data_IF_525805698249
#
_entry.id   IF_525805698249
#
_cell.length_a   1.000
_cell.length_b   1.000
_cell.length_c   1.000
_cell.angle_alpha   90.00
_cell.angle_beta   90.00
_cell.angle_gamma   90.00
#
_symmetry.space_group_name_H-M   'P 1'
#
loop_
_entity.id
_entity.type
_entity.pdbx_description
1 polymer ?
#
# COMPACT_ATOMS: atom_id res chain seq x y z
N UNK A 1 -5.14 -5.18 16.00
CA UNK A 1 -5.68 -3.88 15.57
C UNK A 1 -6.99 -3.88 14.11
N UNK A 2 -8.11 -3.44 14.60
CA UNK A 2 -8.78 -3.25 12.74
C UNK A 2 -9.08 -1.75 12.87
N UNK A 3 -9.27 -2.42 11.38
CA UNK A 3 -9.00 -0.80 10.76
C UNK A 3 -10.61 -0.67 9.84
N UNK A 4 -11.33 -1.54 10.66
CA UNK A 4 -13.12 -1.06 10.44
C UNK A 4 -13.45 0.33 10.52
N UNK A 5 -12.63 1.48 10.84
CA UNK A 5 -13.16 2.56 11.28
C UNK A 5 -12.31 3.81 10.22
N UNK A 6 -11.11 3.05 9.17
CA UNK A 6 -10.45 3.67 8.58
C UNK A 6 -10.88 4.52 7.75
N UNK A 7 -10.71 5.85 6.81
CA UNK A 7 -11.67 6.33 5.71
C UNK A 7 -10.60 6.58 4.94
N UNK A 8 -10.38 6.35 3.95
CA UNK A 8 -9.40 7.00 2.72
C UNK A 8 -9.42 8.47 2.73
N UNK A 9 -8.30 9.15 2.43
CA UNK A 9 -8.70 10.76 2.26
C UNK A 9 -6.89 10.75 1.33
N UNK A 10 -7.65 12.02 0.53
CA UNK A 10 -6.50 12.53 -0.68
C UNK A 10 -5.60 13.00 0.17
N UNK A 11 -4.13 12.25 -0.46
CA UNK A 11 -2.72 12.65 0.44
C UNK A 11 -2.51 14.52 0.30
N UNK A 12 -2.00 14.66 1.71
CA UNK A 12 -2.05 16.17 1.95
C UNK A 12 -0.02 16.60 1.75
N UNK A 13 0.33 17.67 1.85
CA UNK A 13 1.79 18.09 2.10
C UNK A 13 2.30 17.73 3.44
N UNK A 14 0.97 18.02 4.36
CA UNK A 14 1.03 17.91 5.82
C UNK A 14 1.02 16.43 6.43
N UNK A 15 0.22 14.94 5.56
CA UNK A 15 0.53 14.16 5.62
C UNK A 15 1.25 13.25 5.36
N UNK A 16 1.85 13.59 4.18
CA UNK A 16 3.21 13.45 3.11
C UNK A 16 4.35 13.55 4.24
N UNK A 17 4.56 14.63 4.70
CA UNK A 17 5.94 15.15 5.79
C UNK A 17 5.76 13.95 6.91
N UNK A 18 4.39 13.90 7.27
CA UNK A 18 4.57 13.00 8.54
C UNK A 18 5.03 11.58 7.94
N UNK A 19 4.44 11.14 6.74
CA UNK A 19 4.82 9.99 6.42
C UNK A 19 6.00 9.39 6.08
N UNK A 20 7.01 10.67 5.60
CA UNK A 20 8.42 10.65 4.83
C UNK A 20 8.73 10.45 6.16
N UNK A 21 8.59 10.40 7.77
CA UNK A 21 9.25 10.50 8.69
C UNK A 21 9.55 8.98 8.91
N UNK A 22 8.42 7.81 8.64
CA UNK A 22 8.14 6.95 9.11
C UNK A 22 9.51 6.14 8.94
N UNK A 23 10.08 5.24 10.10
CA UNK A 23 11.07 4.54 10.11
C UNK A 23 10.62 3.03 10.42
N UNK A 24 11.03 2.18 9.74
CA UNK A 24 10.88 0.73 9.69
C UNK A 24 12.36 0.14 10.30
N UNK A 25 11.42 -1.37 11.45
CA UNK A 25 12.73 -1.95 11.66
C UNK A 25 13.71 -3.03 11.00
N UNK A 26 14.89 -2.56 10.64
CA UNK A 26 15.76 -3.63 9.89
C UNK A 26 15.10 -5.06 10.07
N UNK A 27 15.30 -5.65 8.54
CA UNK A 27 15.37 -5.66 7.64
C UNK A 27 14.73 -4.60 6.46
N UNK A 28 13.83 -4.15 7.38
CA UNK A 28 12.53 -3.84 6.39
C UNK A 28 12.58 -1.66 6.24
N UNK A 29 13.45 -1.55 7.07
CA UNK A 29 14.60 -0.38 6.91
C UNK A 29 14.50 0.19 5.56
N UNK A 30 14.87 -0.33 4.70
CA UNK A 30 15.24 -0.22 3.36
C UNK A 30 14.00 0.55 2.27
N UNK A 31 12.79 -0.05 2.88
CA UNK A 31 11.39 0.82 2.52
C UNK A 31 11.11 2.30 3.41
N UNK A 32 12.04 2.52 4.31
CA UNK A 32 11.48 3.56 4.87
C UNK A 32 12.11 5.10 3.22
N UNK A 33 11.20 5.80 3.74
CA UNK A 33 10.52 7.02 2.52
C UNK A 33 11.63 7.60 2.43
N UNK A 34 12.54 7.88 3.31
CA UNK A 34 13.77 8.72 3.42
C UNK A 34 14.89 8.22 2.31
N UNK A 35 14.85 6.82 1.84
CA UNK A 35 15.22 6.08 1.30
C UNK A 35 15.09 5.81 -0.43
N UNK A 36 13.71 6.41 -0.78
CA UNK A 36 13.07 7.21 -1.93
C UNK A 36 14.30 8.20 -2.72
N UNK A 37 13.86 7.77 -3.97
CA UNK A 37 14.35 8.04 -4.87
C UNK A 37 13.81 9.63 -5.08
N UNK A 38 14.65 10.98 -5.27
CA UNK A 38 13.66 12.66 -5.31
C UNK A 38 13.11 12.84 -4.43
N UNK A 39 13.14 12.06 -3.29
CA UNK A 39 11.71 12.76 -2.30
C UNK A 39 10.34 12.54 -2.58
N UNK A 40 10.27 11.90 -3.16
CA UNK A 40 8.57 11.94 -4.30
C UNK A 40 7.60 12.07 -3.56
N UNK A 41 7.97 11.68 -2.14
CA UNK A 41 6.55 11.94 -1.24
C UNK A 41 6.81 13.56 -0.55
N UNK A 42 7.68 14.04 -0.61
CA UNK A 42 7.76 15.40 -0.36
C UNK A 42 7.61 17.04 -1.34
N UNK A 43 7.67 16.14 -2.71
CA UNK A 43 7.30 17.42 -4.10
C UNK A 43 5.92 16.57 -4.28
N UNK A 44 4.82 17.57 -4.31
CA UNK A 44 3.42 17.34 -4.88
C UNK A 44 3.59 17.29 -6.42
N UNK A 45 4.09 17.69 -7.17
CA UNK A 45 4.51 17.83 -8.35
C UNK A 45 4.80 16.50 -9.14
N UNK A 46 5.51 15.46 -7.90
CA UNK A 46 5.97 14.23 -8.55
C UNK A 46 4.97 13.05 -8.67
N UNK A 47 3.38 13.60 -7.79
CA UNK A 47 2.17 12.50 -7.58
C UNK A 47 1.49 12.17 -8.60
N UNK A 48 2.19 11.80 -9.62
CA UNK A 48 1.68 11.80 -10.86
C UNK A 48 0.55 11.02 -10.90
N UNK A 49 -0.31 10.13 -9.81
CA UNK A 49 -1.21 9.11 -9.99
C UNK A 49 -1.87 9.98 -8.46
N UNK A 50 -3.39 9.54 -7.88
CA UNK A 50 -3.90 9.76 -7.37
C UNK A 50 -2.73 9.17 -5.78
N UNK A 51 -3.09 9.61 -4.82
CA UNK A 51 -2.30 9.29 -3.61
C UNK A 51 -2.98 9.51 -2.19
N UNK A 52 -2.96 8.71 -1.51
CA UNK A 52 -4.28 8.65 -0.47
C UNK A 52 -3.46 8.32 0.95
N UNK A 53 -4.01 8.97 1.95
CA UNK A 53 -3.66 8.07 3.36
C UNK A 53 -5.21 6.99 4.12
N UNK A 54 -4.65 6.41 4.75
CA UNK A 54 -5.80 5.76 5.34
C UNK A 54 -5.98 6.10 6.93
N UNK A 55 -6.65 7.17 7.07
CA UNK A 55 -6.99 7.80 8.72
C UNK A 55 -8.39 7.15 9.19
N UNK A 56 -7.58 6.70 10.98
CA UNK A 56 -8.90 6.07 11.77
C UNK A 56 -8.25 6.52 13.02
N UNK A 57 -9.65 7.04 13.41
CA UNK A 57 -9.20 8.31 14.96
C UNK A 57 -8.24 9.07 14.51
N UNK A 58 -8.40 10.31 14.44
CA UNK A 58 -7.82 10.68 13.33
C UNK A 58 -6.52 10.22 13.43
N UNK A 59 -5.71 9.58 13.22
CA UNK A 59 -4.11 9.05 13.15
C UNK A 59 -3.79 8.41 11.76
N UNK A 60 -3.24 9.35 11.07
CA UNK A 60 -2.80 8.18 9.76
C UNK A 60 -1.88 7.27 9.90
N UNK A 61 -3.11 6.09 9.69
CA UNK A 61 -2.59 4.16 9.84
C UNK A 61 -1.59 3.87 8.63
N UNK A 62 -1.83 4.38 7.28
CA UNK A 62 -1.49 4.19 5.97
C UNK A 62 -1.71 4.76 5.03
N UNK A 63 -0.44 4.35 4.15
CA UNK A 63 -0.35 5.26 2.97
C UNK A 63 -1.04 4.33 2.16
N UNK A 64 -1.42 5.02 0.79
CA UNK A 64 -1.52 4.30 -0.37
C UNK A 64 -1.63 4.60 -1.92
N UNK A 65 -1.10 4.23 -2.60
CA UNK A 65 -0.82 4.74 -3.95
C UNK A 65 -1.42 3.84 -4.78
N UNK A 66 -2.19 4.50 -6.05
CA UNK A 66 -2.90 3.86 -7.00
C UNK A 66 -2.11 4.10 -8.13
N UNK A 67 -2.44 3.00 -9.42
CA UNK A 67 -1.93 3.71 -10.51
C UNK A 67 -2.68 2.97 -11.81
N UNK A 68 -3.33 3.55 -12.75
CA UNK A 68 -3.60 2.38 -13.63
C UNK A 68 -2.76 2.45 -14.78
N UNK A 69 -2.59 0.75 -15.27
CA UNK A 69 -1.15 0.54 -16.26
C UNK A 69 -1.85 -0.58 -16.72
N UNK A 70 -2.05 -0.72 -18.29
CA UNK A 70 -2.38 -2.14 -19.24
C UNK A 70 -3.94 -2.16 -18.83
N UNK A 71 -4.70 -1.63 -18.48
CA UNK A 71 -6.46 -1.50 -17.47
C UNK A 71 -6.29 -2.51 -16.25
N UNK A 72 -4.96 -2.00 -15.85
CA UNK A 72 -4.83 -2.81 -14.61
C UNK A 72 -4.87 -1.99 -13.37
N UNK A 73 -5.42 -2.00 -12.39
CA UNK A 73 -5.71 -1.17 -11.55
C UNK A 73 -4.40 -1.80 -10.22
N UNK A 74 -3.42 -1.24 -10.42
CA UNK A 74 -2.01 -1.86 -9.60
C UNK A 74 -2.00 -0.55 -7.99
N UNK A 75 -2.14 -0.99 -6.89
CA UNK A 75 -1.91 -0.43 -5.49
C UNK A 75 -0.11 -0.86 -5.41
N UNK A 76 0.24 0.76 -4.38
CA UNK A 76 1.13 0.64 -3.25
C UNK A 76 0.61 0.96 -1.77
N UNK A 77 0.94 0.23 -0.83
CA UNK A 77 0.80 0.98 0.37
C UNK A 77 1.79 0.24 1.51
N UNK A 78 1.65 1.34 2.32
CA UNK A 78 2.70 1.33 3.85
C UNK A 78 1.69 1.30 4.75
N UNK A 79 1.89 0.28 5.49
CA UNK A 79 1.41 0.88 7.17
C UNK A 79 2.15 1.21 8.08
N UNK A 80 1.45 1.71 8.96
CA UNK A 80 1.97 2.91 9.78
C UNK A 80 3.35 2.09 10.89
N UNK A 81 4.82 2.17 10.69
CA UNK A 81 5.41 1.28 11.58
C UNK A 81 5.56 0.77 12.83
N UNK A 82 4.36 1.35 13.46
CA UNK A 82 4.17 1.21 14.85
C UNK A 82 3.03 0.11 14.80
N UNK A 83 2.50 -0.19 13.93
CA UNK A 83 1.46 -0.89 13.44
C UNK A 83 1.92 -2.03 13.02
N UNK A 84 3.40 -2.25 12.44
CA UNK A 84 4.27 -3.68 11.50
C UNK A 84 4.30 -4.72 12.53
N UNK A 85 4.51 -6.01 12.54
CA UNK A 85 4.59 -6.80 12.84
C UNK A 85 4.18 -7.66 14.62
N UNK A 86 2.58 -7.44 13.75
CA UNK A 86 1.86 -7.92 14.48
C UNK A 86 0.68 -8.56 14.24
N UNK A 87 0.97 -9.04 13.30
CA UNK A 87 0.20 -10.10 12.67
C UNK A 87 -1.16 -9.28 11.64
N UNK A 88 -1.24 -7.96 11.81
CA UNK A 88 -2.36 -7.65 11.37
C UNK A 88 -2.12 -6.70 10.09
N UNK A 89 -1.40 -6.93 9.57
CA UNK A 89 -0.91 -6.24 7.84
C UNK A 89 -2.36 -6.86 6.68
N UNK A 90 -2.75 -7.90 6.77
CA UNK A 90 -3.84 -8.92 5.91
C UNK A 90 -5.01 -7.94 6.00
N UNK A 91 -5.34 -7.70 7.53
CA UNK A 91 -6.64 -6.78 7.46
C UNK A 91 -6.54 -5.15 7.06
N UNK A 92 -5.21 -4.44 7.24
CA UNK A 92 -4.99 -3.32 6.52
C UNK A 92 -5.29 -3.03 5.19
N UNK A 93 -4.43 -4.37 3.89
CA UNK A 93 -4.46 -4.60 2.61
C UNK A 93 -6.35 -5.10 2.67
N UNK A 94 -6.84 -5.40 3.32
CA UNK A 94 -8.49 -5.92 2.54
C UNK A 94 -9.12 -4.39 3.49
N UNK A 95 -8.81 -3.35 4.28
CA UNK A 95 -9.56 -2.44 4.24
C UNK A 95 -8.92 -1.17 2.77
N UNK A 96 -7.92 -1.23 2.80
CA UNK A 96 -7.67 -0.25 1.64
C UNK A 96 -7.92 -1.26 0.75
N UNK A 97 -8.45 -1.93 0.33
CA UNK A 97 -9.00 -2.91 -1.02
C UNK A 97 -10.51 -2.00 -0.90
N UNK A 98 -11.19 -2.47 0.23
CA UNK A 98 -11.97 -1.72 0.18
C UNK A 98 -12.73 -0.45 0.20
N UNK A 99 -11.74 0.45 0.43
CA UNK A 99 -11.79 1.95 0.66
C UNK A 99 -11.59 2.47 -1.34
N UNK A 100 -10.26 1.31 -1.58
CA UNK A 100 -10.05 2.23 -3.25
C UNK A 100 -11.54 1.53 -3.95
N UNK A 101 -11.71 0.43 -3.92
CA UNK A 101 -13.13 0.06 -4.67
C UNK A 101 -14.53 0.98 -4.20
N UNK A 102 -14.34 1.72 -3.20
CA UNK A 102 -15.92 2.60 -3.10
C UNK A 102 -15.40 3.74 -3.58
N UNK A 103 -14.08 4.11 -3.60
CA UNK A 103 -13.82 5.64 -4.02
C UNK A 103 -13.65 5.84 -5.41
N UNK A 104 -13.29 4.75 -6.43
CA UNK A 104 -13.56 4.66 -7.83
C UNK A 104 -14.71 4.19 -8.60
N UNK A 105 -15.32 3.26 -7.35
CA UNK A 105 -16.90 2.46 -7.74
C UNK A 105 -16.29 2.00 -9.02
N UNK A 106 -14.87 1.22 -8.22
CA UNK A 106 -14.18 0.17 -9.34
C UNK A 106 -14.59 -1.39 -8.54
N UNK A 107 -14.99 -2.12 -9.61
CA UNK A 107 -15.28 -4.11 -9.61
C UNK A 107 -14.31 -4.81 -10.28
N UNK A 108 -13.04 -4.39 -10.60
CA UNK A 108 -12.01 -5.13 -11.04
C UNK A 108 -11.20 -5.82 -10.14
N UNK A 109 -10.25 -6.51 -10.43
CA UNK A 109 -9.20 -6.72 -9.77
C UNK A 109 -8.24 -5.72 -9.74
N UNK A 110 -7.32 -6.28 -7.92
CA UNK A 110 -6.39 -5.00 -8.02
C UNK A 110 -5.26 -5.50 -7.95
N UNK A 111 -4.31 -5.48 -8.73
CA UNK A 111 -2.80 -6.20 -8.35
C UNK A 111 -1.57 -5.03 -7.52
N UNK A 112 -0.75 -5.79 -6.93
CA UNK A 112 0.29 -5.64 -6.22
C UNK A 112 1.34 -6.12 -6.55
N UNK A 113 2.54 -4.75 -6.58
CA UNK A 113 4.17 -5.77 -6.88
C UNK A 113 4.52 -5.07 -5.73
N UNK A 114 5.35 -6.28 -4.84
CA UNK A 114 6.21 -6.60 -3.81
C UNK A 114 7.25 -6.79 -4.13
N UNK A 115 8.60 -6.56 -3.81
CA UNK A 115 9.89 -6.81 -3.42
C UNK A 115 9.92 -8.75 -3.21
N UNK A 116 10.11 -9.68 -3.85
CA UNK A 116 9.90 -11.21 -3.19
C UNK A 116 10.78 -11.42 -2.14
N UNK A 117 12.29 -10.50 -1.36
CA UNK A 117 12.63 -10.61 0.23
C UNK A 117 11.98 -10.07 0.88
N UNK A 118 10.40 -9.26 0.76
CA UNK A 118 9.52 -8.64 1.40
C UNK A 118 8.91 -10.14 2.69
N UNK A 119 8.59 -10.65 3.04
CA UNK A 119 8.47 -11.81 3.44
C UNK A 119 7.20 -11.43 4.28
N UNK A 120 7.46 -10.37 5.06
CA UNK A 120 6.30 -9.68 5.70
C UNK A 120 4.99 -9.38 5.13
N UNK A 121 5.34 -8.42 4.04
CA UNK A 121 4.36 -7.81 3.38
C UNK A 121 3.54 -9.03 2.08
N UNK A 122 4.46 -10.02 1.60
CA UNK A 122 4.13 -11.58 1.07
C UNK A 122 2.78 -12.15 2.20
N UNK A 123 3.32 -12.20 3.20
CA UNK A 123 2.36 -13.07 3.78
C UNK A 123 1.04 -12.26 4.27
N UNK A 124 1.04 -11.22 4.33
CA UNK A 124 -0.12 -9.82 4.44
C UNK A 124 -1.08 -10.41 2.91
N UNK A 125 -0.71 -10.18 2.22
CA UNK A 125 -1.14 -10.43 0.66
C UNK A 125 -2.14 -11.77 0.85
N UNK A 126 -1.18 -12.93 0.85
CA UNK A 126 -1.59 -14.20 0.82
C UNK A 126 -3.21 -14.48 1.93
N UNK A 127 -2.71 -13.86 3.39
CA UNK A 127 -3.69 -13.61 4.36
C UNK A 127 -4.88 -12.97 3.61
N UNK A 128 -4.67 -11.91 3.02
CA UNK A 128 -5.65 -11.27 2.39
C UNK A 128 -6.51 -11.58 1.09
N UNK A 129 -6.35 -12.65 0.68
CA UNK A 129 -6.35 -13.57 -0.75
C UNK A 129 -5.82 -13.07 -2.16
N UNK A 130 -5.00 -12.34 -1.54
CA UNK A 130 -4.11 -12.51 -2.80
C UNK A 130 -3.01 -13.13 -3.22
N UNK A 131 -3.10 -13.68 -4.45
CA UNK A 131 -2.49 -14.95 -5.56
C UNK A 131 -1.62 -14.44 -6.37
N UNK A 132 -0.50 -15.14 -6.01
CA UNK A 132 0.54 -14.99 -6.88
C UNK A 132 0.34 -14.93 -8.48
N UNK A 133 1.11 -13.94 -9.04
CA UNK A 133 0.63 -13.83 -10.46
C UNK A 133 1.88 -13.87 -11.61
N UNK A 134 2.92 -13.43 -11.05
CA UNK A 134 3.94 -13.52 -11.76
C UNK A 134 5.19 -12.78 -11.36
N UNK A 135 6.50 -13.07 -11.75
CA UNK A 135 7.70 -12.65 -11.49
C UNK A 135 8.15 -11.00 -12.36
N UNK A 136 8.61 -10.07 -12.09
CA UNK A 136 8.84 -8.94 -12.37
C UNK A 136 9.85 -8.66 -11.77
N UNK A 137 11.38 -9.24 -12.45
CA UNK A 137 12.84 -8.26 -12.40
C UNK A 137 12.90 -9.21 -10.66
N UNK A 138 12.98 -8.37 -9.77
CA UNK A 138 12.89 -8.47 -8.24
C UNK A 138 11.66 -8.66 -7.63
N UNK A 139 10.64 -8.18 -7.97
CA UNK A 139 9.30 -7.75 -7.46
C UNK A 139 8.86 -9.12 -8.18
N UNK A 140 7.60 -9.23 -7.09
CA UNK A 140 6.62 -10.39 -7.34
C UNK A 140 4.77 -9.52 -7.55
N UNK A 141 4.23 -10.13 -8.63
CA UNK A 141 3.18 -9.88 -8.48
C UNK A 141 1.86 -10.44 -8.04
N UNK A 142 1.18 -10.29 -7.36
CA UNK A 142 -0.45 -10.77 -6.89
C UNK A 142 -1.72 -9.66 -7.60
N UNK A 143 -2.18 -10.71 -7.16
CA UNK A 143 -3.99 -10.11 -7.26
C UNK A 143 -4.72 -10.82 -6.58
N UNK A 144 -5.83 -10.18 -6.11
CA UNK A 144 -7.15 -10.69 -5.75
C UNK A 144 -8.34 -11.16 -6.37
N UNK A 145 -8.26 -11.55 -7.57
CA UNK A 145 -8.55 -12.33 -8.53
C UNK A 145 -8.02 -13.38 -9.62
N UNK A 146 -8.83 -14.42 -9.33
CA UNK A 146 -7.85 -15.82 -9.61
C UNK A 146 -8.45 -15.62 -11.57
N UNK A 147 -7.34 -15.24 -12.02
CA UNK A 147 -6.96 -15.06 -13.38
C UNK A 147 -5.84 -16.51 -14.22
N UNK A 148 -6.02 -16.68 -15.17
CA UNK A 148 -5.01 -17.25 -15.85
C UNK A 148 -4.09 -16.32 -16.77
N UNK A 149 -3.11 -16.00 -16.43
CA UNK A 149 -1.94 -14.89 -16.83
C UNK A 149 -0.95 -16.00 -18.42
#
# INVERSE_FOLDING_TARGET
MEFDRGLLQALTEKTAAEICKWAYDFPYNIYNFINQPNEYLLNRETWGTEQFCLIQDEKTVGYVSCQIEDDCLWIGWSMHPKLCGKGDGHLFVLKCTEEIKKRFNYEGSLYIRVAASNQRAVKAYQKAGFVYQKQIQDEVAYSNHIENF
#
